data_IF_232213960091
#
_entry.id   IF_232213960091
#
_cell.length_a   1.000
_cell.length_b   1.000
_cell.length_c   1.000
_cell.angle_alpha   90.00
_cell.angle_beta   90.00
_cell.angle_gamma   90.00
#
_symmetry.space_group_name_H-M   'P 1'
#
loop_
_entity.id
_entity.type
_entity.pdbx_description
1 polymer ?
#
# COMPACT_ATOMS: atom_id res chain seq x y z
N UNK A 1 5.86 13.51 -19.03
CA UNK A 1 6.77 12.73 -18.41
C UNK A 1 5.62 11.41 -18.59
N UNK A 2 5.35 10.36 -19.40
CA UNK A 2 4.26 9.70 -19.12
C UNK A 2 4.17 8.55 -17.63
N UNK A 3 3.17 8.83 -17.09
CA UNK A 3 3.12 8.21 -15.75
C UNK A 3 2.78 6.89 -15.80
N UNK A 4 2.57 6.18 -17.11
CA UNK A 4 2.80 4.84 -16.48
C UNK A 4 4.56 4.35 -16.61
N UNK A 5 5.03 4.90 -17.45
CA UNK A 5 6.44 4.78 -16.88
C UNK A 5 7.57 4.98 -16.22
N UNK A 6 6.79 5.95 -14.87
CA UNK A 6 7.32 6.04 -13.63
C UNK A 6 6.81 5.16 -13.39
N UNK A 7 5.56 4.60 -13.22
CA UNK A 7 4.86 3.48 -11.60
C UNK A 7 5.64 2.56 -12.13
N UNK A 8 5.48 2.38 -13.49
CA UNK A 8 6.59 0.71 -13.79
C UNK A 8 7.78 0.88 -13.39
N UNK A 9 8.36 1.77 -13.28
CA UNK A 9 9.86 2.15 -12.53
C UNK A 9 9.67 1.61 -11.07
N UNK A 10 8.83 2.78 -10.29
CA UNK A 10 8.86 2.70 -8.58
C UNK A 10 8.46 1.28 -8.51
N UNK A 11 7.60 0.45 -9.62
CA UNK A 11 7.50 -1.19 -9.04
C UNK A 11 8.74 -1.62 -8.93
N UNK A 12 9.66 -1.33 -10.07
CA UNK A 12 10.58 -2.26 -10.19
C UNK A 12 11.67 -1.90 -9.36
N UNK A 13 11.86 -1.01 -8.60
CA UNK A 13 12.41 -0.68 -7.18
C UNK A 13 11.94 -0.56 -6.01
N UNK A 14 10.86 -0.70 -5.80
CA UNK A 14 9.83 -2.10 -4.84
C UNK A 14 10.45 -3.22 -4.85
N UNK A 15 10.06 -3.81 -6.01
CA UNK A 15 10.62 -5.45 -6.29
C UNK A 15 12.25 -5.56 -5.77
N UNK A 16 13.14 -5.03 -6.14
CA UNK A 16 14.40 -4.90 -5.86
C UNK A 16 14.89 -4.67 -4.85
N UNK A 17 14.01 -3.48 -3.89
CA UNK A 17 14.40 -3.50 -2.27
C UNK A 17 13.80 -4.73 -1.53
N UNK A 18 12.76 -5.04 -2.23
CA UNK A 18 11.94 -6.27 -1.45
C UNK A 18 12.99 -8.07 -1.42
N UNK A 19 13.63 -8.27 -3.13
CA UNK A 19 14.31 -8.83 -3.17
C UNK A 19 15.54 -8.95 -2.09
N UNK A 20 16.32 -8.00 -1.75
CA UNK A 20 17.27 -7.21 -1.00
C UNK A 20 17.04 -7.78 0.51
N UNK A 21 15.78 -7.49 1.23
CA UNK A 21 15.13 -6.97 2.69
C UNK A 21 15.12 -9.05 2.26
N UNK A 22 14.44 -9.56 1.56
CA UNK A 22 13.95 -11.02 1.22
C UNK A 22 15.43 -11.93 1.91
N UNK A 23 16.19 -11.83 0.91
CA UNK A 23 18.11 -12.41 0.84
C UNK A 23 18.17 -12.03 2.38
N UNK A 24 18.02 -10.92 3.29
CA UNK A 24 18.65 -10.56 4.50
C UNK A 24 17.95 -11.54 5.55
N UNK A 25 16.55 -11.61 5.05
CA UNK A 25 15.57 -12.48 5.66
C UNK A 25 16.22 -14.20 5.82
N UNK A 26 16.06 -14.28 4.14
CA UNK A 26 16.95 -15.89 4.34
C UNK A 26 18.15 -15.96 5.27
N UNK A 27 19.03 -15.39 4.36
CA UNK A 27 20.24 -15.01 5.65
C UNK A 27 20.07 -15.42 7.06
N UNK A 28 19.15 -14.01 7.59
CA UNK A 28 19.04 -14.47 9.36
C UNK A 28 18.61 -15.75 9.76
N UNK A 29 17.73 -16.58 8.91
CA UNK A 29 16.86 -17.60 9.37
C UNK A 29 18.32 -18.56 8.96
N UNK A 30 18.70 -18.76 7.98
CA UNK A 30 20.01 -20.37 7.67
C UNK A 30 20.94 -19.92 8.85
N UNK A 31 21.14 -18.67 9.38
CA UNK A 31 21.95 -18.41 10.58
C UNK A 31 21.06 -18.96 12.02
N UNK A 32 20.10 -18.74 12.14
CA UNK A 32 18.80 -19.40 13.32
C UNK A 32 19.35 -20.85 13.08
N UNK A 33 19.15 -21.39 11.86
CA UNK A 33 18.42 -23.02 11.88
C UNK A 33 19.79 -23.91 11.40
N UNK A 34 20.87 -23.01 10.63
CA UNK A 34 21.86 -23.88 10.51
C UNK A 34 22.98 -23.85 11.46
N UNK A 35 24.11 -24.75 11.82
CA UNK A 35 25.14 -25.05 12.54
C UNK A 35 26.22 -24.42 11.24
N UNK A 36 27.82 -24.28 11.98
CA UNK A 36 28.71 -23.96 10.64
C UNK A 36 29.16 -24.83 10.36
N UNK A 37 28.92 -26.20 10.24
CA UNK A 37 28.78 -27.25 9.57
C UNK A 37 27.77 -27.89 8.11
N UNK A 38 26.72 -26.38 8.22
CA UNK A 38 25.47 -26.53 7.65
C UNK A 38 24.47 -27.85 8.02
N UNK A 39 24.53 -28.52 8.99
CA UNK A 39 24.07 -29.26 9.66
C UNK A 39 22.37 -28.71 10.27
N UNK A 40 21.34 -28.78 10.48
CA UNK A 40 20.24 -28.22 10.86
C UNK A 40 20.31 -28.10 12.41
N UNK A 41 20.25 -27.34 13.07
CA UNK A 41 20.49 -27.51 14.23
C UNK A 41 19.80 -26.07 15.13
N UNK A 42 18.32 -25.62 15.14
CA UNK A 42 17.65 -24.73 15.94
C UNK A 42 18.42 -24.36 17.53
N UNK A 43 19.07 -23.42 17.70
CA UNK A 43 19.09 -23.07 19.30
C UNK A 43 18.11 -21.95 19.54
N UNK A 44 16.88 -22.86 20.30
CA UNK A 44 15.82 -22.71 20.88
C UNK A 44 15.98 -21.50 21.97
N UNK A 45 17.20 -21.76 22.70
CA UNK A 45 17.17 -21.23 24.35
C UNK A 45 18.50 -20.02 24.47
N UNK A 46 18.56 -19.52 22.84
CA UNK A 46 19.90 -18.37 22.65
C UNK A 46 19.62 -17.34 22.41
N UNK A 47 20.53 -16.57 22.87
CA UNK A 47 21.00 -14.97 22.31
C UNK A 47 20.70 -14.80 20.87
N UNK A 48 21.20 -16.02 20.38
CA UNK A 48 20.44 -15.35 18.91
C UNK A 48 19.24 -15.68 18.73
N UNK A 49 18.39 -16.71 19.11
CA UNK A 49 17.13 -16.34 18.76
C UNK A 49 16.63 -15.23 19.16
N UNK A 50 16.95 -14.51 19.92
CA UNK A 50 16.58 -13.29 21.12
C UNK A 50 16.74 -11.90 19.38
N UNK A 51 18.22 -12.32 18.74
CA UNK A 51 18.54 -11.71 18.12
C UNK A 51 18.27 -11.41 16.52
N UNK A 52 17.34 -13.02 16.42
CA UNK A 52 16.95 -12.91 15.15
C UNK A 52 15.11 -12.59 15.00
N UNK A 53 14.74 -12.25 16.53
CA UNK A 53 13.35 -12.08 16.27
C UNK A 53 12.93 -10.71 16.10
N UNK A 54 14.14 -10.10 17.34
CA UNK A 54 14.26 -8.43 16.84
C UNK A 54 14.51 -7.83 15.52
N UNK A 55 15.78 -8.74 14.90
CA UNK A 55 15.93 -8.61 13.38
C UNK A 55 15.00 -8.39 12.37
N UNK A 56 14.25 -9.97 12.50
CA UNK A 56 13.18 -10.56 12.01
C UNK A 56 11.88 -8.94 11.79
N UNK A 57 11.38 -8.78 13.09
CA UNK A 57 10.20 -7.43 13.63
C UNK A 57 10.74 -6.38 12.84
N UNK A 58 12.13 -5.88 12.97
CA UNK A 58 12.72 -5.15 12.43
C UNK A 58 12.64 -4.95 11.00
N UNK A 59 13.39 -5.90 10.08
CA UNK A 59 12.76 -5.90 8.51
C UNK A 59 11.65 -6.10 8.36
N UNK A 60 11.03 -6.64 8.79
CA UNK A 60 9.40 -6.59 8.77
C UNK A 60 8.85 -4.81 8.69
N UNK A 61 8.97 -4.51 10.13
CA UNK A 61 8.59 -3.36 9.99
C UNK A 61 8.92 -2.14 9.12
N UNK A 62 10.54 -2.36 8.76
CA UNK A 62 11.07 -0.84 8.32
C UNK A 62 10.22 -1.71 6.29
N UNK A 63 10.48 -2.34 5.76
CA UNK A 63 9.80 -2.83 4.53
C UNK A 63 8.81 -2.52 4.40
N UNK A 64 7.40 -3.14 5.53
CA UNK A 64 6.34 -2.50 5.13
C UNK A 64 6.06 -0.71 5.10
N UNK A 65 6.65 -0.45 6.10
CA UNK A 65 7.30 1.40 6.16
C UNK A 65 7.72 1.97 4.74
N UNK A 66 8.52 1.25 4.76
CA UNK A 66 9.52 1.51 2.62
C UNK A 66 8.15 1.20 1.97
N UNK A 67 7.36 0.30 1.77
CA UNK A 67 6.46 -0.26 0.71
C UNK A 67 5.15 0.70 0.85
N UNK A 68 4.88 1.27 2.21
CA UNK A 68 4.21 2.04 2.31
C UNK A 68 3.88 3.91 2.05
N UNK A 69 5.49 4.01 2.02
CA UNK A 69 6.25 5.10 1.47
C UNK A 69 6.10 5.08 0.19
N UNK A 70 6.46 3.93 -0.24
CA UNK A 70 6.32 4.16 -1.88
C UNK A 70 5.05 4.25 -2.70
N UNK A 71 3.96 3.29 -1.96
CA UNK A 71 2.72 3.94 -2.56
C UNK A 71 2.17 5.12 -1.98
N UNK A 72 1.86 5.50 -1.00
CA UNK A 72 1.64 6.87 -0.31
C UNK A 72 2.35 7.69 -1.10
N UNK A 73 3.83 8.21 -1.22
CA UNK A 73 4.08 7.82 -2.98
C UNK A 73 3.80 8.33 -3.56
N UNK A 74 4.10 7.08 -4.58
CA UNK A 74 3.82 7.34 -6.47
C UNK A 74 2.73 6.82 -6.81
N UNK A 75 2.03 6.33 -6.03
CA UNK A 75 0.33 5.79 -6.34
C UNK A 75 -0.38 6.86 -5.94
N UNK A 76 -0.61 7.39 -4.43
CA UNK A 76 -2.13 7.81 -3.86
C UNK A 76 -1.70 9.45 -4.10
N UNK A 77 -0.33 9.42 -4.04
CA UNK A 77 -0.11 11.19 -4.09
C UNK A 77 1.08 11.89 -4.95
N UNK A 78 1.10 11.16 -6.20
CA UNK A 78 2.01 11.55 -7.26
C UNK A 78 2.30 13.38 -7.54
N UNK A 79 1.44 14.29 -7.14
CA UNK A 79 1.17 15.61 -7.50
C UNK A 79 2.69 15.84 -6.69
N UNK A 80 2.58 15.68 -5.08
CA UNK A 80 3.62 16.03 -4.11
C UNK A 80 5.05 15.57 -4.69
N UNK A 81 5.31 14.53 -5.26
CA UNK A 81 6.40 13.92 -5.62
C UNK A 81 7.44 15.34 -6.49
N UNK A 82 8.67 15.54 -6.52
CA UNK A 82 9.40 16.56 -6.83
C UNK A 82 10.69 15.53 -7.44
N UNK A 83 9.77 15.62 -9.24
CA UNK A 83 10.32 15.39 -10.37
C UNK A 83 11.92 15.87 -10.90
N UNK A 84 11.74 16.89 -10.75
CA UNK A 84 12.96 17.67 -10.97
C UNK A 84 14.32 17.52 -10.20
N UNK A 85 14.28 16.46 -9.13
CA UNK A 85 15.20 16.28 -8.57
C UNK A 85 15.42 14.86 -8.28
N UNK A 86 14.57 14.12 -9.38
CA UNK A 86 14.45 12.77 -9.44
C UNK A 86 14.73 12.34 -8.22
N UNK A 87 13.68 12.44 -7.36
CA UNK A 87 12.73 11.80 -6.35
C UNK A 87 13.46 10.44 -5.67
N UNK A 88 12.32 9.58 -7.00
CA UNK A 88 12.18 7.90 -6.92
C UNK A 88 13.89 7.30 -6.99
N UNK A 89 14.77 8.54 -7.39
CA UNK A 89 16.17 7.19 -7.13
C UNK A 89 16.45 7.88 -5.63
N UNK A 90 16.37 9.06 -5.16
CA UNK A 90 16.92 9.39 -3.90
C UNK A 90 16.44 8.35 -2.83
N UNK A 91 14.87 7.94 -3.15
CA UNK A 91 14.31 7.45 -2.14
C UNK A 91 14.89 5.87 -2.31
N UNK A 92 15.20 5.47 -3.23
CA UNK A 92 15.54 4.08 -3.81
C UNK A 92 16.95 3.84 -2.88
N UNK A 93 17.81 4.60 -3.33
CA UNK A 93 19.12 4.79 -2.54
C UNK A 93 19.38 4.68 -1.08
N UNK A 94 18.05 5.52 -0.43
CA UNK A 94 17.98 5.77 0.69
C UNK A 94 17.83 4.32 1.21
N UNK A 95 16.23 4.08 0.98
CA UNK A 95 15.73 2.94 1.27
C UNK A 95 16.93 1.20 0.47
N UNK A 96 17.49 1.85 -0.41
CA UNK A 96 18.00 0.46 -0.74
C UNK A 96 19.36 0.42 0.09
N UNK A 97 19.82 1.11 0.67
CA UNK A 97 20.76 1.27 1.30
C UNK A 97 20.38 0.82 3.23
N UNK A 98 19.18 1.26 3.55
CA UNK A 98 18.69 0.53 4.61
C UNK A 98 18.54 -0.73 4.28
N UNK A 99 18.27 -1.44 3.16
CA UNK A 99 18.28 -2.69 2.91
C UNK A 99 19.02 -3.60 2.86
N UNK A 100 20.78 -2.99 2.45
CA UNK A 100 21.80 -3.17 2.73
C UNK A 100 22.44 -3.65 4.15
N UNK A 101 21.93 -2.61 4.82
CA UNK A 101 22.62 -2.69 6.50
C UNK A 101 21.45 -3.91 7.05
N UNK A 102 20.21 -4.29 6.45
CA UNK A 102 19.38 -5.50 6.76
C UNK A 102 20.46 -6.65 6.81
N UNK A 103 21.00 -6.87 5.66
CA UNK A 103 21.94 -7.93 4.98
C UNK A 103 22.87 -7.73 6.30
N UNK A 104 23.75 -6.42 6.44
CA UNK A 104 24.92 -6.77 7.46
C UNK A 104 24.34 -7.07 8.52
N UNK A 105 23.41 -6.57 9.10
CA UNK A 105 22.30 -7.28 10.34
C UNK A 105 22.16 -8.33 10.32
N UNK A 106 22.26 -9.55 9.31
CA UNK A 106 21.83 -10.71 9.36
C UNK A 106 23.27 -11.48 9.56
N UNK A 107 24.33 -10.81 9.30
CA UNK A 107 25.22 -11.57 9.36
C UNK A 107 26.10 -11.14 10.94
N UNK A 108 25.64 -10.76 11.34
CA UNK A 108 25.89 -9.91 12.95
C UNK A 108 25.01 -10.91 13.95
N UNK A 109 24.41 -12.01 13.76
CA UNK A 109 23.22 -12.58 14.85
C UNK A 109 23.88 -13.15 15.97
N UNK A 110 24.95 -13.35 15.50
CA UNK A 110 25.95 -14.39 16.62
C UNK A 110 27.11 -13.40 17.72
N UNK A 111 27.08 -12.06 17.41
CA UNK A 111 28.02 -11.14 18.01
C UNK A 111 27.46 -10.23 18.46
N UNK A 112 26.96 -9.75 19.83
CA UNK A 112 25.97 -9.06 20.31
C UNK A 112 26.47 -7.70 19.56
N UNK A 113 28.06 -7.40 20.26
CA UNK A 113 28.11 -5.61 20.17
C UNK A 113 28.18 -5.10 18.62
N UNK A 114 28.69 -6.10 17.81
CA UNK A 114 28.53 -5.79 16.39
C UNK A 114 26.99 -5.55 15.59
N UNK A 115 26.10 -6.70 16.52
CA UNK A 115 24.45 -6.48 16.29
C UNK A 115 23.91 -4.67 16.63
N UNK A 116 24.25 -4.64 17.67
CA UNK A 116 23.70 -3.55 18.38
C UNK A 116 24.47 -2.28 17.91
N UNK A 117 25.91 -2.56 16.93
CA UNK A 117 26.40 -1.23 16.49
C UNK A 117 26.02 -0.93 14.65
N UNK A 118 25.52 -2.06 14.19
CA UNK A 118 24.84 -2.03 12.57
C UNK A 118 23.14 -1.71 13.41
N UNK A 119 22.84 -2.44 14.25
CA UNK A 119 21.25 -1.70 14.64
C UNK A 119 21.04 -0.40 14.70
N UNK A 120 22.33 0.03 15.89
CA UNK A 120 22.07 1.84 15.92
C UNK A 120 22.58 2.50 14.40
N UNK A 121 23.56 2.04 13.54
CA UNK A 121 23.74 2.53 12.55
C UNK A 121 22.33 2.92 11.79
N UNK A 122 21.29 1.30 11.33
CA UNK A 122 20.72 1.49 10.50
C UNK A 122 19.48 2.70 11.22
N UNK A 123 19.39 2.37 12.52
CA UNK A 123 18.00 3.86 12.96
C UNK A 123 18.68 5.12 12.85
N UNK A 124 20.22 5.44 12.50
CA UNK A 124 20.84 6.50 12.47
C UNK A 124 20.49 6.71 10.58
N UNK A 125 20.83 5.73 10.34
CA UNK A 125 20.58 6.38 8.51
C UNK A 125 19.82 6.08 8.49
N UNK A 126 18.31 5.46 9.18
CA UNK A 126 16.85 5.78 9.10
C UNK A 126 16.16 7.30 9.55
N UNK A 127 16.68 8.08 9.95
CA UNK A 127 16.41 9.08 10.63
C UNK A 127 16.95 10.24 10.08
N UNK A 128 18.45 10.09 9.64
CA UNK A 128 19.07 10.73 8.31
C UNK A 128 18.22 10.73 7.32
N UNK A 129 17.59 9.97 6.47
CA UNK A 129 16.53 9.55 5.55
C UNK A 129 15.60 10.75 5.65
N UNK A 130 14.50 10.30 6.07
CA UNK A 130 13.83 11.15 7.06
C UNK A 130 13.61 12.23 7.21
N UNK A 131 14.80 12.95 8.19
CA UNK A 131 15.31 14.36 7.95
C UNK A 131 15.44 14.66 6.45
N UNK A 132 15.98 14.38 5.42
CA UNK A 132 16.26 14.44 4.13
C UNK A 132 15.26 14.83 3.72
N UNK A 133 14.00 13.59 3.46
CA UNK A 133 12.70 13.99 3.07
C UNK A 133 11.93 15.10 3.23
N UNK A 134 12.17 15.46 4.94
CA UNK A 134 11.27 16.24 5.35
C UNK A 134 11.61 17.77 5.44
N UNK A 135 13.08 17.93 4.18
CA UNK A 135 13.45 19.15 4.19
C UNK A 135 12.71 20.28 2.91
N UNK A 136 12.12 21.68 3.28
CA UNK A 136 11.31 22.37 2.85
C UNK A 136 12.01 22.11 1.33
N UNK A 137 12.75 22.36 0.66
CA UNK A 137 12.88 22.58 -0.39
C UNK A 137 13.31 21.06 -1.39
N UNK A 138 13.08 19.82 -0.74
CA UNK A 138 12.14 18.71 -1.25
C UNK A 138 11.17 18.26 -0.88
N UNK A 139 10.54 19.11 0.27
CA UNK A 139 8.74 19.13 0.25
C UNK A 139 7.73 17.51 -0.24
N UNK A 140 8.13 16.90 0.56
CA UNK A 140 6.92 15.75 0.52
C UNK A 140 6.65 16.02 2.10
N UNK A 141 5.18 15.60 2.07
CA UNK A 141 4.34 15.19 3.24
C UNK A 141 4.89 15.00 4.60
N UNK A 142 5.10 16.33 5.65
CA UNK A 142 4.88 15.83 6.73
C UNK A 142 3.99 15.38 7.29
N UNK A 143 3.88 14.33 7.48
CA UNK A 143 3.02 13.23 8.03
C UNK A 143 3.55 13.31 9.58
N UNK A 144 2.21 13.05 10.88
CA UNK A 144 2.68 12.97 11.82
C UNK A 144 3.41 11.41 12.36
N UNK A 145 3.36 10.13 11.10
CA UNK A 145 3.49 9.55 10.91
C UNK A 145 5.34 9.43 11.22
N UNK A 146 6.00 10.10 10.35
CA UNK A 146 7.45 10.80 9.89
C UNK A 146 8.01 10.90 10.87
N UNK A 147 7.47 12.17 11.98
CA UNK A 147 7.82 12.31 13.25
C UNK A 147 8.04 11.63 14.49
N UNK A 148 6.89 10.67 14.65
CA UNK A 148 6.59 9.36 15.19
C UNK A 148 7.89 8.40 15.15
N UNK A 149 8.10 7.77 13.35
CA UNK A 149 9.42 7.32 13.36
C UNK A 149 10.44 7.41 13.80
N UNK A 150 10.95 9.01 13.71
CA UNK A 150 12.24 10.09 14.30
C UNK A 150 11.87 9.50 15.85
N UNK A 151 10.65 9.68 16.35
CA UNK A 151 10.88 9.75 17.69
C UNK A 151 11.18 8.47 18.29
N UNK A 152 10.62 7.69 17.33
CA UNK A 152 11.05 5.97 17.92
C UNK A 152 12.25 5.65 17.89
N UNK A 153 12.89 6.02 17.02
CA UNK A 153 14.11 5.67 16.72
C UNK A 153 15.53 6.03 17.88
N UNK A 154 14.89 7.37 17.90
CA UNK A 154 15.88 8.23 18.97
C UNK A 154 15.52 7.29 20.18
N UNK A 155 14.35 7.01 20.98
CA UNK A 155 14.12 6.48 22.02
C UNK A 155 15.01 5.00 21.85
N UNK A 156 15.33 4.32 21.24
CA UNK A 156 15.55 3.05 20.93
C UNK A 156 17.41 3.18 20.82
N UNK A 157 17.91 4.56 20.33
CA UNK A 157 19.26 5.15 20.57
C UNK A 157 19.68 5.40 22.07
N UNK A 158 18.67 5.88 23.01
CA UNK A 158 18.89 6.10 23.96
C UNK A 158 20.18 5.23 25.27
N UNK A 159 19.36 4.10 25.18
CA UNK A 159 19.80 2.73 25.57
C UNK A 159 21.15 1.85 25.49
N UNK A 160 21.78 2.72 23.83
CA UNK A 160 22.42 2.30 23.07
C UNK A 160 23.75 3.44 23.27
N UNK A 161 23.16 4.39 23.79
CA UNK A 161 24.77 5.94 24.25
C UNK A 161 24.91 6.42 22.66
N UNK A 162 25.28 7.78 22.95
CA UNK A 162 25.47 8.64 21.66
C UNK A 162 26.72 8.04 21.26
N UNK A 163 27.34 6.99 21.91
CA UNK A 163 29.09 7.17 21.42
C UNK A 163 28.92 5.26 21.81
N UNK A 164 29.38 5.16 20.51
CA UNK A 164 30.20 3.77 20.02
C UNK A 164 31.58 3.05 21.28
N UNK A 165 32.08 4.02 21.85
CA UNK A 165 32.69 3.68 23.37
C UNK A 165 32.70 3.15 24.83
N UNK A 166 31.18 3.82 24.83
CA UNK A 166 30.71 3.67 26.24
C UNK A 166 29.70 2.39 26.44
N UNK A 167 29.23 1.61 25.27
CA UNK A 167 28.28 0.45 25.77
C UNK A 167 28.33 -0.19 26.76
N UNK A 168 28.11 -0.50 27.64
CA UNK A 168 27.97 -1.52 28.46
C UNK A 168 27.36 -2.42 28.53
N UNK A 169 27.59 -3.47 28.97
CA UNK A 169 27.14 -5.31 28.72
C UNK A 169 25.99 -5.05 29.76
N UNK A 170 25.59 -4.34 30.75
CA UNK A 170 24.25 -4.16 31.76
C UNK A 170 23.18 -2.96 31.09
N UNK A 171 23.78 -2.66 29.67
CA UNK A 171 22.57 -2.32 29.39
C UNK A 171 21.82 -2.73 28.28
N UNK A 172 22.48 -3.91 28.11
CA UNK A 172 21.75 -4.87 27.07
C UNK A 172 20.50 -5.23 27.00
N UNK A 173 20.04 -5.72 28.25
CA UNK A 173 18.63 -5.91 28.75
C UNK A 173 17.27 -4.74 28.98
N UNK A 174 18.22 -3.39 28.65
CA UNK A 174 17.20 -2.43 28.18
C UNK A 174 17.06 -1.99 27.25
N UNK A 175 17.85 -2.16 26.25
CA UNK A 175 17.74 -2.03 24.92
C UNK A 175 16.79 -3.27 24.16
N UNK A 176 16.96 -4.15 24.46
CA UNK A 176 15.98 -5.52 24.22
C UNK A 176 15.09 -4.94 24.45
N UNK A 177 14.35 -4.70 25.65
CA UNK A 177 13.46 -4.03 26.05
C UNK A 177 12.28 -3.05 25.49
N UNK A 178 13.70 -2.19 25.09
CA UNK A 178 13.26 -0.83 24.25
C UNK A 178 13.02 -1.11 23.08
N UNK A 179 13.69 -2.04 22.25
CA UNK A 179 13.45 -2.36 20.77
C UNK A 179 11.89 -3.39 20.33
N UNK A 180 11.85 -4.26 21.78
CA UNK A 180 10.52 -4.69 21.41
C UNK A 180 9.49 -3.73 22.27
N UNK A 181 9.44 -3.16 23.01
CA UNK A 181 8.01 -2.75 23.41
C UNK A 181 7.75 -1.56 22.15
N UNK A 182 9.08 -1.11 21.51
CA UNK A 182 8.89 -0.05 20.40
C UNK A 182 7.93 -0.86 18.90
N UNK A 183 8.34 -2.19 18.66
CA UNK A 183 8.28 -2.51 17.56
C UNK A 183 6.53 -3.26 17.78
N UNK A 184 5.86 -3.73 19.17
CA UNK A 184 4.98 -3.89 19.58
C UNK A 184 4.20 -2.69 19.73
N UNK A 185 4.35 -1.20 19.80
CA UNK A 185 3.53 -0.21 20.04
C UNK A 185 3.26 0.45 19.01
N UNK A 186 4.52 -0.14 17.97
CA UNK A 186 4.44 0.97 16.27
C UNK A 186 3.58 0.62 15.95
N UNK A 187 2.90 -0.76 15.74
CA UNK A 187 1.89 -1.17 14.61
C UNK A 187 0.26 -0.19 15.02
N UNK A 188 0.12 -0.79 16.51
CA UNK A 188 -1.32 0.16 17.10
C UNK A 188 -1.27 1.58 16.36
N UNK A 189 -0.03 2.20 17.07
CA UNK A 189 0.42 3.83 16.66
C UNK A 189 -0.19 4.11 15.44
N UNK A 190 0.92 3.44 14.10
CA UNK A 190 0.58 3.71 13.06
C UNK A 190 -0.30 3.30 12.43
N UNK A 191 -1.42 2.53 13.33
CA UNK A 191 -2.19 1.66 12.01
C UNK A 191 -3.47 2.43 11.19
N UNK A 192 -3.47 3.39 11.21
CA UNK A 192 -4.03 4.25 9.73
C UNK A 192 -3.46 3.87 8.74
N UNK A 193 -1.55 4.56 9.28
CA UNK A 193 -0.21 4.63 7.92
C UNK A 193 0.01 2.68 7.58
N UNK A 194 -0.12 2.56 7.92
CA UNK A 194 -0.12 0.67 7.77
C UNK A 194 -1.07 -0.03 7.11
N UNK A 195 -2.38 0.25 7.33
CA UNK A 195 -3.50 -0.43 7.15
C UNK A 195 -4.57 0.63 6.71
N UNK A 196 -4.64 1.80 6.90
CA UNK A 196 -5.61 2.51 6.32
C UNK A 196 -5.81 2.92 5.16
N UNK A 197 -6.44 1.47 3.98
CA UNK A 197 -7.12 1.33 2.71
C UNK A 197 -7.30 0.09 2.26
N UNK A 198 -8.24 -0.43 1.15
CA UNK A 198 -8.23 -2.02 0.79
C UNK A 198 -7.29 -2.12 0.46
N UNK A 199 -6.39 -3.90 1.49
CA UNK A 199 -5.95 -4.36 0.89
C UNK A 199 -5.84 -4.92 -0.55
N UNK A 200 -4.88 -4.61 -1.16
CA UNK A 200 -4.41 -5.04 -2.46
C UNK A 200 -3.16 -5.95 -2.38
N UNK A 201 -3.44 -6.91 -2.46
CA UNK A 201 -2.69 -8.11 -2.36
C UNK A 201 -1.23 -8.15 -3.19
N UNK A 202 -0.27 -8.50 -3.65
CA UNK A 202 0.16 -8.24 -4.99
C UNK A 202 -0.13 -8.74 -5.94
N UNK A 203 -0.95 -9.48 -6.12
CA UNK A 203 -1.77 -9.40 -7.42
C UNK A 203 -3.31 -9.12 -7.53
N UNK A 204 -3.57 -8.16 -6.77
CA UNK A 204 -4.96 -7.38 -6.53
C UNK A 204 -4.30 -5.80 -8.07
N UNK A 205 -5.65 -6.16 -9.06
CA UNK A 205 -5.10 -5.03 -10.21
C UNK A 205 -4.81 -3.94 -9.74
N UNK A 206 -3.89 -3.23 -9.77
CA UNK A 206 -3.15 -1.72 -9.57
C UNK A 206 -4.13 -1.40 -10.68
N UNK A 207 -4.27 0.30 -9.69
CA UNK A 207 -5.06 1.48 -10.39
C UNK A 207 -4.79 1.69 -11.81
N UNK A 208 -3.64 1.23 -12.24
CA UNK A 208 -3.59 1.45 -13.95
C UNK A 208 -4.23 0.32 -14.43
N UNK A 209 -5.32 -0.31 -14.20
CA UNK A 209 -6.21 -1.12 -15.01
C UNK A 209 -7.46 -1.09 -15.20
N UNK A 210 -7.95 -0.17 -14.74
CA UNK A 210 -9.69 0.22 -14.38
C UNK A 210 -9.35 0.94 -16.12
N UNK A 211 -10.27 0.27 -16.71
CA UNK A 211 -10.60 0.32 -18.35
C UNK A 211 -11.96 0.79 -18.82
N UNK A 212 -12.73 -0.57 -18.08
CA UNK A 212 -14.09 -1.04 -18.30
C UNK A 212 -14.89 -0.16 -17.31
N UNK A 213 -15.48 0.61 -17.18
CA UNK A 213 -16.72 1.30 -16.32
C UNK A 213 -18.04 0.22 -16.26
N UNK A 214 -19.01 0.16 -15.39
CA UNK A 214 -20.25 -0.17 -15.20
C UNK A 214 -20.60 0.60 -14.43
N UNK A 215 -21.77 1.61 -15.31
CA UNK A 215 -22.41 2.51 -14.49
C UNK A 215 -24.14 2.06 -14.00
N UNK A 216 -23.68 2.51 -12.55
CA UNK A 216 -25.08 1.68 -11.73
C UNK A 216 -25.60 2.81 -11.10
N UNK A 217 -27.06 3.22 -11.17
CA UNK A 217 -27.82 4.18 -10.62
C UNK A 217 -29.57 3.56 -10.60
N UNK A 218 -30.17 4.75 -10.60
CA UNK A 218 -31.90 3.90 -10.39
C UNK A 218 -32.14 4.34 -11.91
N UNK A 219 -32.64 4.13 -12.57
CA UNK A 219 -33.44 3.58 -13.83
C UNK A 219 -35.12 3.48 -13.71
N UNK A 220 -35.68 2.71 -13.13
CA UNK A 220 -37.16 2.24 -12.96
C UNK A 220 -37.80 3.41 -11.84
N UNK A 221 -38.96 4.14 -12.12
CA UNK A 221 -39.80 4.68 -11.64
C UNK A 221 -40.90 4.87 -11.87
N UNK A 222 -41.88 4.85 -11.00
CA UNK A 222 -43.57 5.02 -11.59
C UNK A 222 -44.10 5.72 -12.42
N UNK A 223 -43.00 7.47 -12.34
CA UNK A 223 -43.04 8.41 -13.16
C UNK A 223 -42.49 8.32 -14.71
N UNK A 224 -43.09 8.14 -15.42
CA UNK A 224 -42.08 8.24 -16.54
C UNK A 224 -41.25 9.37 -16.82
N UNK A 225 -41.72 10.41 -16.56
CA UNK A 225 -40.83 11.44 -16.36
C UNK A 225 -39.25 11.38 -15.77
N UNK A 226 -40.00 10.76 -14.58
CA UNK A 226 -38.52 10.20 -13.93
C UNK A 226 -37.57 9.13 -14.45
N UNK A 227 -38.13 7.93 -14.74
CA UNK A 227 -37.34 7.73 -15.41
C UNK A 227 -36.08 8.37 -16.75
N UNK A 228 -37.11 9.23 -17.73
CA UNK A 228 -36.25 10.29 -18.81
C UNK A 228 -35.07 10.59 -17.97
N UNK A 229 -35.67 11.31 -16.35
CA UNK A 229 -34.28 12.56 -16.11
C UNK A 229 -32.91 10.90 -15.57
N UNK A 230 -33.50 10.22 -14.91
CA UNK A 230 -32.98 8.84 -14.26
C UNK A 230 -31.94 8.37 -15.68
N UNK A 231 -32.35 8.52 -17.11
CA UNK A 231 -31.22 8.32 -18.52
C UNK A 231 -30.89 9.03 -18.76
N UNK A 232 -31.62 9.91 -18.83
CA UNK A 232 -30.12 11.50 -19.07
C UNK A 232 -29.43 11.74 -18.00
N UNK A 233 -29.80 11.44 -16.57
CA UNK A 233 -28.08 11.48 -15.39
C UNK A 233 -27.22 10.80 -15.66
N UNK A 234 -27.80 9.19 -16.22
CA UNK A 234 -26.60 8.21 -16.67
C UNK A 234 -25.94 8.58 -17.87
N UNK A 235 -26.39 9.33 -18.79
CA UNK A 235 -25.75 9.86 -20.45
C UNK A 235 -24.68 10.45 -19.83
N UNK A 236 -25.42 11.36 -19.13
CA UNK A 236 -23.98 13.00 -19.19
C UNK A 236 -23.10 12.12 -18.51
N UNK A 237 -23.48 11.27 -17.52
CA UNK A 237 -21.77 10.86 -16.63
C UNK A 237 -21.11 9.80 -17.66
N UNK A 238 -21.88 8.74 -17.90
CA UNK A 238 -21.31 8.32 -19.53
C UNK A 238 -20.32 8.58 -20.30
N UNK A 239 -21.05 10.26 -20.60
CA UNK A 239 -20.26 10.80 -21.48
C UNK A 239 -19.15 11.81 -21.10
N UNK A 240 -19.11 12.19 -19.84
CA UNK A 240 -17.84 12.34 -18.90
C UNK A 240 -16.67 11.68 -18.79
N UNK A 241 -17.56 10.18 -18.36
CA UNK A 241 -16.61 9.04 -18.21
C UNK A 241 -15.92 8.55 -19.66
N UNK A 242 -16.04 8.51 -20.72
CA UNK A 242 -15.94 8.50 -22.01
C UNK A 242 -14.79 9.48 -22.34
N UNK A 243 -15.48 10.73 -22.07
CA UNK A 243 -14.05 12.31 -22.45
C UNK A 243 -13.17 11.94 -21.46
N UNK A 244 -13.41 11.31 -20.32
CA UNK A 244 -11.76 10.81 -19.83
C UNK A 244 -11.22 9.68 -20.02
N UNK A 245 -11.71 9.05 -21.05
CA UNK A 245 -10.85 7.89 -21.54
C UNK A 245 -11.11 6.55 -21.16
N UNK A 246 -12.12 6.44 -20.47
CA UNK A 246 -12.89 5.04 -20.01
C UNK A 246 -13.49 4.74 -21.06
N UNK A 247 -13.83 3.39 -21.01
CA UNK A 247 -14.69 2.41 -21.58
C UNK A 247 -16.32 2.12 -20.48
N UNK A 248 -17.42 2.60 -21.25
CA UNK A 248 -18.40 2.53 -20.37
C UNK A 248 -19.39 1.40 -20.86
N UNK A 249 -19.73 0.83 -19.78
CA UNK A 249 -21.17 -0.16 -19.92
C UNK A 249 -22.39 0.78 -18.86
N UNK A 250 -23.34 0.65 -19.41
CA UNK A 250 -24.68 1.99 -19.15
C UNK A 250 -25.72 0.78 -19.60
N UNK A 251 -26.09 0.57 -18.40
CA UNK A 251 -27.22 -0.75 -18.59
C UNK A 251 -28.65 0.67 -19.18
N UNK A 252 -28.50 1.59 -18.36
CA UNK A 252 -29.89 2.72 -18.50
C UNK A 252 -29.73 2.85 -20.26
N UNK A 253 -28.81 3.07 -21.05
CA UNK A 253 -28.39 2.81 -22.38
C UNK A 253 -28.65 1.90 -23.22
N UNK A 254 -27.90 1.14 -22.77
CA UNK A 254 -28.08 -0.65 -23.49
C UNK A 254 -29.66 -1.14 -23.70
N UNK A 255 -30.07 -0.69 -22.15
CA UNK A 255 -31.94 -1.13 -22.35
C UNK A 255 -33.01 -0.08 -22.44
N UNK A 256 -32.70 0.97 -22.68
CA UNK A 256 -33.22 2.55 -22.51
C UNK A 256 -34.87 1.77 -23.31
N UNK A 257 -35.73 1.98 -22.58
CA UNK A 257 -37.46 1.58 -22.52
C UNK A 257 -37.61 0.65 -23.15
N UNK A 258 -36.57 -0.48 -22.54
CA UNK A 258 -36.83 -1.99 -22.58
C UNK A 258 -38.06 -2.23 -22.46
N UNK A 259 -39.03 -1.47 -21.05
CA UNK A 259 -39.87 -1.78 -20.22
C UNK A 259 -41.17 -1.61 -21.32
N UNK A 260 -41.35 -0.59 -22.41
CA UNK A 260 -42.11 -0.73 -23.34
C UNK A 260 -41.75 -0.75 -24.81
N UNK A 261 -40.72 -0.96 -25.58
CA UNK A 261 -39.94 -1.39 -26.53
C UNK A 261 -39.75 -2.33 -26.83
N UNK A 262 -39.81 -3.23 -26.11
CA UNK A 262 -38.68 -5.06 -25.85
C UNK A 262 -39.90 -5.80 -25.46
N UNK A 263 -40.15 -7.10 -25.52
CA UNK A 263 -40.85 -8.16 -25.02
C UNK A 263 -39.89 -9.01 -24.48
N UNK A 264 -38.84 -8.86 -24.18
CA UNK A 264 -38.07 -9.24 -23.04
C UNK A 264 -38.28 -9.01 -21.62
N UNK A 265 -38.00 -10.20 -20.66
CA UNK A 265 -38.31 -9.88 -19.05
C UNK A 265 -37.46 -8.59 -18.67
N UNK A 266 -37.62 -7.82 -17.71
CA UNK A 266 -37.14 -7.17 -16.99
C UNK A 266 -35.88 -8.61 -15.91
N UNK A 267 -36.14 -9.15 -15.60
CA UNK A 267 -34.90 -10.45 -15.18
C UNK A 267 -34.26 -10.75 -16.30
N UNK A 268 -34.25 -10.66 -17.65
CA UNK A 268 -33.68 -11.40 -18.51
C UNK A 268 -32.27 -9.86 -18.61
N UNK A 269 -32.19 -9.45 -18.99
CA UNK A 269 -31.80 -8.11 -19.02
C UNK A 269 -30.69 -7.64 -17.77
N UNK A 270 -31.77 -7.42 -16.66
CA UNK A 270 -30.67 -7.27 -15.45
C UNK A 270 -29.78 -8.42 -15.20
N UNK A 271 -30.54 -10.26 -15.59
CA UNK A 271 -29.71 -11.17 -15.10
C UNK A 271 -28.07 -10.97 -16.45
N UNK A 272 -28.17 -10.43 -17.36
CA UNK A 272 -27.16 -10.02 -18.39
C UNK A 272 -26.39 -9.00 -17.63
N UNK A 273 -26.90 -7.55 -17.18
CA UNK A 273 -26.47 -6.44 -16.81
C UNK A 273 -25.23 -6.97 -15.63
N UNK A 274 -25.85 -7.81 -14.52
CA UNK A 274 -25.02 -8.68 -14.02
C UNK A 274 -23.89 -9.82 -14.53
N UNK A 275 -24.09 -10.07 -15.19
CA UNK A 275 -22.83 -11.03 -16.19
C UNK A 275 -21.92 -9.85 -16.53
N UNK A 276 -22.50 -8.65 -17.18
CA UNK A 276 -21.36 -7.93 -17.78
C UNK A 276 -20.20 -6.88 -16.98
N UNK A 277 -21.59 -6.84 -15.52
CA UNK A 277 -20.80 -5.82 -14.37
C UNK A 277 -19.01 -6.92 -14.09
N UNK A 278 -19.51 -8.36 -13.80
CA UNK A 278 -18.29 -9.48 -13.71
C UNK A 278 -17.05 -9.29 -14.84
N UNK A 279 -17.12 -8.65 -15.67
CA UNK A 279 -16.30 -8.90 -16.72
C UNK A 279 -16.00 -6.89 -17.04
N UNK A 280 -16.40 -5.94 -16.22
CA UNK A 280 -15.92 -4.69 -16.36
C UNK A 280 -15.13 -4.45 -14.90
N UNK A 281 -14.08 -3.79 -14.68
CA UNK A 281 -12.66 -3.69 -13.79
C UNK A 281 -13.66 -2.44 -12.99
N UNK A 282 -13.98 -2.06 -13.16
CA UNK A 282 -15.31 -1.16 -11.88
C UNK A 282 -16.55 -0.78 -12.22
N UNK A 283 -17.18 -0.31 -10.81
CA UNK A 283 -18.13 0.56 -11.09
C UNK A 283 -18.30 1.84 -11.04
N UNK A 284 -18.98 2.78 -11.58
CA UNK A 284 -19.44 4.18 -10.95
C UNK A 284 -20.88 4.52 -10.56
N UNK A 285 -21.07 4.78 -9.15
CA UNK A 285 -22.01 4.76 -9.23
C UNK A 285 -22.62 6.26 -9.21
N UNK A 286 -23.73 6.37 -9.69
CA UNK A 286 -24.54 7.87 -9.93
C UNK A 286 -25.27 8.22 -8.40
N UNK A 287 -24.92 9.74 -8.61
CA UNK A 287 -25.50 10.19 -7.27
C UNK A 287 -26.57 9.88 -6.65
N UNK A 288 -27.81 9.09 -7.26
CA UNK A 288 -29.33 8.41 -6.98
C UNK A 288 -28.93 7.19 -7.04
N UNK A 289 -28.12 6.33 -6.68
CA UNK A 289 -27.83 4.76 -6.70
C UNK A 289 -28.38 4.40 -5.41
N UNK A 290 -28.32 4.97 -4.21
CA UNK A 290 -29.05 4.99 -3.26
C UNK A 290 -30.06 4.64 -3.27
N UNK A 291 -30.95 5.32 -4.01
CA UNK A 291 -32.59 5.67 -4.11
C UNK A 291 -33.13 3.89 -4.98
N UNK A 292 -31.95 3.17 -5.34
CA UNK A 292 -32.11 2.07 -6.37
C UNK A 292 -31.85 1.00 -5.69
N UNK A 293 -32.86 -0.36 -5.51
CA UNK A 293 -32.69 -1.27 -5.23
C UNK A 293 -31.94 -1.99 -6.09
N UNK A 294 -32.03 -2.15 -7.80
CA UNK A 294 -31.11 -2.56 -9.09
C UNK A 294 -29.41 -2.28 -8.32
N UNK A 295 -29.12 -1.19 -8.18
CA UNK A 295 -27.90 -0.45 -8.16
C UNK A 295 -27.24 -0.88 -7.15
N UNK A 296 -28.11 -0.85 -5.75
CA UNK A 296 -27.84 -1.83 -4.38
C UNK A 296 -27.19 -2.85 -4.83
N UNK A 297 -27.84 -3.83 -5.48
CA UNK A 297 -27.76 -4.90 -5.67
C UNK A 297 -26.28 -5.48 -6.43
N UNK A 298 -26.18 -4.06 -7.83
CA UNK A 298 -25.05 -4.28 -8.17
C UNK A 298 -23.09 -3.85 -7.47
N UNK A 299 -23.77 -2.91 -6.60
CA UNK A 299 -22.93 -2.25 -6.19
C UNK A 299 -22.23 -3.47 -4.63
N UNK A 300 -23.15 -4.02 -4.94
CA UNK A 300 -22.79 -5.13 -3.85
C UNK A 300 -22.42 -6.47 -4.35
N UNK A 301 -22.41 -6.43 -5.24
CA UNK A 301 -21.90 -7.64 -6.14
C UNK A 301 -20.63 -7.37 -6.40
N UNK A 302 -20.27 -5.89 -7.03
CA UNK A 302 -18.91 -5.56 -7.19
C UNK A 302 -18.03 -5.49 -5.96
N UNK A 303 -18.68 -5.44 -4.77
CA UNK A 303 -17.99 -5.53 -3.76
C UNK A 303 -17.56 -7.04 -3.20
N UNK A 304 -18.65 -7.77 -3.34
CA UNK A 304 -18.24 -9.14 -3.30
C UNK A 304 -17.05 -9.96 -4.03
N UNK A 305 -17.21 -9.18 -5.44
CA UNK A 305 -15.95 -9.41 -6.37
C UNK A 305 -14.84 -9.04 -6.15
N UNK A 306 -14.70 -7.52 -5.56
CA UNK A 306 -13.26 -6.92 -4.51
C UNK A 306 -13.45 -5.92 -6.09
N UNK A 307 -14.02 -5.57 -6.96
CA UNK A 307 -14.03 -4.78 -7.42
C UNK A 307 -14.37 -3.26 -6.80
N UNK A 308 -13.74 -2.29 -7.61
CA UNK A 308 -13.49 -0.91 -7.00
C UNK A 308 -14.92 -0.37 -7.35
N UNK A 309 -15.33 0.63 -6.41
CA UNK A 309 -16.48 1.61 -6.85
C UNK A 309 -16.73 3.21 -6.34
N UNK A 310 -16.63 3.83 -7.49
CA UNK A 310 -16.34 5.19 -7.41
C UNK A 310 -17.64 5.89 -7.52
N UNK A 311 -17.56 7.03 -6.29
CA UNK A 311 -19.04 7.59 -6.16
C UNK A 311 -18.73 9.16 -6.89
N UNK A 312 -17.87 9.60 -7.08
CA UNK A 312 -17.31 10.77 -8.21
C UNK A 312 -16.18 10.75 -8.64
N UNK A 313 -16.31 11.70 -10.05
CA UNK A 313 -15.09 11.73 -11.12
C UNK A 313 -13.87 11.69 -10.12
N UNK A 314 -13.68 12.61 -9.60
CA UNK A 314 -12.67 12.94 -8.56
C UNK A 314 -11.92 11.61 -7.69
N UNK A 315 -12.27 10.28 -8.02
CA UNK A 315 -11.98 9.40 -7.15
C UNK A 315 -11.54 8.65 -8.61
N UNK A 316 -11.69 8.65 -9.52
CA UNK A 316 -11.49 7.93 -10.78
C UNK A 316 -9.52 8.00 -10.91
N UNK A 317 -9.00 7.24 -11.29
CA UNK A 317 -7.58 6.88 -11.19
C UNK A 317 -7.24 7.65 -12.60
N UNK A 318 -6.33 9.04 -12.87
CA UNK A 318 -5.74 9.42 -13.53
C UNK A 318 -5.49 8.49 -15.11
N UNK A 319 -5.81 8.33 -16.22
CA UNK A 319 -5.63 8.05 -17.23
C UNK A 319 -4.81 8.84 -18.20
#
# INVERSE_FOLDING_TARGET
MNVLVIHNSVEALKILYMVVAGLALATGLERLVLSGSGQFEIKWASQTLVFFLIFLTTVVRFVHGAMRHFDLSYSEQPHLVNWRINQPLWDFLGLGFEAFVFFILAYSLYDPLRFIQYYSFLLIVDILWLCIISLPNIKRIWTEHSKWWITADLIVLVPTGVTWTWFQTWLLPAFFITVAVHTIIDYPINWKFYFDRPFTWPWGKQSAQVEILFVAGAYMNSDPQEIERNIQLAEDHSIKLWNLGYKVFCPHLNTCHFETKSTASEKAYKDFDMRILQHCDAVFALPNWQDSIGAKAEIEEAKRLGKPVFLSLDELPSR
#
